data_IF_682093234082
#
_entry.id   IF_682093234082
#
_cell.length_a   1.000
_cell.length_b   1.000
_cell.length_c   1.000
_cell.angle_alpha   90.00
_cell.angle_beta   90.00
_cell.angle_gamma   90.00
#
_symmetry.space_group_name_H-M   'P 1'
#
loop_
_entity.id
_entity.type
_entity.pdbx_description
1 polymer ?
#
# COMPACT_ATOMS: atom_id res chain seq x y z
N UNK A 1 7.30 -17.14 9.06
CA UNK A 1 7.50 -15.75 8.92
C UNK A 1 6.62 -14.98 8.24
N UNK A 2 5.80 -14.59 8.93
CA UNK A 2 4.92 -13.36 8.56
C UNK A 2 5.29 -11.83 7.92
N UNK A 3 5.24 -11.80 6.64
CA UNK A 3 5.67 -10.55 6.03
C UNK A 3 4.41 -9.87 5.96
N UNK A 4 4.05 -8.80 6.33
CA UNK A 4 3.83 -7.58 5.71
C UNK A 4 4.11 -7.16 4.64
N UNK A 5 2.87 -6.41 3.87
CA UNK A 5 2.75 -6.08 2.73
C UNK A 5 1.56 -4.82 2.36
N UNK A 6 2.26 -3.24 2.00
CA UNK A 6 1.05 -2.53 1.65
C UNK A 6 0.79 -2.92 0.53
N UNK A 7 -0.72 -2.64 0.44
CA UNK A 7 -1.86 -3.39 -0.54
C UNK A 7 -2.43 -1.54 -0.52
N UNK A 8 -3.06 -1.16 -1.97
CA UNK A 8 -3.51 -0.46 -2.35
C UNK A 8 -4.79 -0.04 -3.33
N UNK A 9 -5.57 0.51 -2.97
CA UNK A 9 -6.63 0.44 -3.71
C UNK A 9 -6.92 1.06 -4.80
N UNK A 10 -6.72 1.06 -6.23
CA UNK A 10 -6.28 2.00 -7.58
C UNK A 10 -7.19 2.90 -7.61
N UNK A 11 -8.58 2.64 -7.44
CA UNK A 11 -9.76 3.61 -7.35
C UNK A 11 -9.72 4.85 -6.59
N UNK A 12 -8.53 4.77 -5.86
CA UNK A 12 -8.73 5.92 -4.66
C UNK A 12 -7.19 7.19 -5.11
N UNK A 13 -6.83 5.83 -5.45
CA UNK A 13 -5.05 6.62 -5.60
C UNK A 13 -5.43 7.52 -7.04
N UNK A 14 -5.01 8.86 -6.76
CA UNK A 14 -4.80 10.34 -7.67
C UNK A 14 -3.54 10.61 -7.82
N UNK A 15 -2.63 9.53 -7.76
CA UNK A 15 -1.13 9.60 -8.27
C UNK A 15 -0.36 11.08 -7.38
N UNK A 16 -0.95 11.12 -6.22
CA UNK A 16 -0.23 12.81 -5.64
C UNK A 16 1.44 12.70 -5.78
N UNK A 17 1.81 11.35 -5.51
CA UNK A 17 2.79 11.04 -5.11
C UNK A 17 4.18 10.98 -3.79
N UNK A 18 3.34 11.30 -2.23
CA UNK A 18 3.71 12.00 -1.77
C UNK A 18 4.21 10.64 -0.76
N UNK A 19 3.16 9.55 -0.88
CA UNK A 19 3.66 8.02 -0.61
C UNK A 19 5.43 7.58 -1.23
N UNK A 20 5.89 7.90 -2.59
CA UNK A 20 7.09 7.76 -2.75
C UNK A 20 8.09 8.82 -2.47
N UNK A 21 7.69 10.09 -2.39
CA UNK A 21 8.24 11.06 -1.35
C UNK A 21 8.58 10.99 0.24
N UNK A 22 7.47 10.54 0.64
CA UNK A 22 8.15 10.16 1.70
C UNK A 22 8.68 9.09 2.15
N UNK A 23 8.89 7.75 1.42
CA UNK A 23 9.83 6.31 1.55
C UNK A 23 11.01 6.86 2.02
N UNK A 24 11.56 6.67 3.04
CA UNK A 24 12.82 6.87 3.31
C UNK A 24 13.95 5.72 2.12
N UNK A 25 13.30 4.74 1.56
CA UNK A 25 14.18 3.92 1.16
C UNK A 25 14.07 4.23 -0.51
N UNK A 26 13.10 5.32 -1.18
CA UNK A 26 12.72 5.92 -2.19
C UNK A 26 12.35 4.86 -2.87
N UNK A 27 11.18 3.62 -2.35
CA UNK A 27 10.62 2.74 -3.22
C UNK A 27 9.18 3.37 -4.41
N UNK A 28 8.72 3.22 -5.23
CA UNK A 28 8.16 3.78 -5.88
C UNK A 28 6.52 3.56 -5.43
N UNK A 29 6.01 3.65 -4.59
CA UNK A 29 4.73 3.38 -4.17
C UNK A 29 3.68 4.06 -4.78
N UNK A 30 3.91 5.44 -5.29
CA UNK A 30 2.99 5.69 -6.32
C UNK A 30 2.72 5.04 -7.61
N UNK A 31 3.46 4.00 -8.28
CA UNK A 31 3.13 3.32 -9.43
C UNK A 31 2.65 2.72 -8.89
N UNK A 32 2.82 1.64 -7.60
CA UNK A 32 2.42 0.58 -7.27
C UNK A 32 1.16 0.49 -7.03
N UNK A 33 0.41 1.53 -6.26
CA UNK A 33 -0.71 2.17 -6.12
C UNK A 33 -1.54 2.44 -7.04
N UNK A 34 -0.91 3.13 -8.04
CA UNK A 34 -2.09 3.41 -9.68
C UNK A 34 -2.03 2.06 -9.75
N UNK A 35 -1.49 0.85 -9.85
CA UNK A 35 -1.40 -0.31 -10.31
C UNK A 35 -2.51 -1.02 -9.49
N UNK A 36 -2.66 -1.05 -8.00
CA UNK A 36 -2.87 -1.95 -7.31
C UNK A 36 -1.85 -2.73 -7.17
N UNK A 37 -0.83 -2.76 -6.94
CA UNK A 37 -0.23 -3.82 -6.79
C UNK A 37 0.66 -3.42 -5.47
N UNK A 38 0.89 -5.05 -4.35
CA UNK A 38 1.16 -4.97 -3.37
C UNK A 38 2.57 -3.98 -3.27
N UNK A 39 3.10 -3.54 -2.09
CA UNK A 39 4.02 -3.11 -2.15
C UNK A 39 4.88 -4.12 -1.32
N UNK A 40 5.71 -5.17 -2.22
CA UNK A 40 6.37 -7.02 -1.45
C UNK A 40 7.58 -6.14 -2.29
N UNK A 41 8.66 -5.14 -1.68
CA UNK A 41 9.88 -5.11 -1.80
C UNK A 41 10.63 -5.91 -1.45
N UNK A 42 11.89 -6.15 -0.94
CA UNK A 42 12.57 -6.88 -0.46
C UNK A 42 12.88 -6.27 0.41
N UNK A 43 13.43 -4.48 0.21
CA UNK A 43 13.92 -3.37 1.33
C UNK A 43 12.90 -2.47 1.59
N UNK A 44 11.61 -2.59 1.94
CA UNK A 44 10.45 -2.59 2.36
C UNK A 44 10.77 -2.30 4.17
N UNK A 45 10.78 -2.46 4.35
CA UNK A 45 10.75 -2.38 6.28
C UNK A 45 9.27 -2.12 6.98
N UNK A 46 8.45 -2.28 6.27
CA UNK A 46 6.70 -1.94 6.17
C UNK A 46 6.69 -0.78 7.75
N UNK A 47 7.44 0.39 7.46
CA UNK A 47 7.68 1.47 8.36
C UNK A 47 6.44 2.58 8.95
N UNK A 48 5.87 2.16 7.25
CA UNK A 48 4.52 3.00 7.81
C UNK A 48 3.76 4.26 7.21
N UNK A 49 4.83 4.96 7.06
CA UNK A 49 4.81 6.26 6.51
C UNK A 49 3.77 6.31 5.04
N UNK A 50 4.51 5.69 4.19
CA UNK A 50 3.56 5.98 3.07
C UNK A 50 2.21 5.58 3.46
N UNK A 51 1.32 5.12 4.37
CA UNK A 51 0.19 4.61 4.41
C UNK A 51 -0.53 5.82 5.35
N UNK A 52 0.32 6.30 6.11
CA UNK A 52 0.17 7.30 7.55
C UNK A 52 0.02 8.93 6.44
N UNK A 53 1.33 9.02 5.51
CA UNK A 53 0.80 10.29 4.64
C UNK A 53 0.28 10.31 3.47
N UNK A 54 -0.64 9.24 3.39
CA UNK A 54 -1.33 8.97 2.21
C UNK A 54 -2.98 9.97 2.53
N UNK A 55 -3.01 11.01 1.99
CA UNK A 55 -4.11 11.77 2.12
C UNK A 55 -5.75 11.08 1.94
N UNK A 56 -5.66 10.28 0.97
CA UNK A 56 -6.91 9.53 0.58
C UNK A 56 -7.15 8.20 1.23
N UNK A 57 -6.39 7.59 1.80
CA UNK A 57 -6.15 6.60 2.93
C UNK A 57 -6.56 5.50 1.33
N UNK A 58 -5.28 5.64 0.49
CA UNK A 58 -5.45 4.39 -0.23
C UNK A 58 -4.72 2.92 0.05
N UNK A 59 -3.79 3.36 0.62
CA UNK A 59 -3.11 2.28 1.19
C UNK A 59 -2.87 1.77 2.50
N UNK A 60 -3.05 0.53 2.61
CA UNK A 60 -3.24 -0.20 3.93
C UNK A 60 -2.32 -1.27 4.34
N UNK A 61 -2.18 -1.95 5.74
CA UNK A 61 -1.26 -3.31 5.87
C UNK A 61 -1.98 -3.98 6.07
N UNK A 62 -1.23 -5.30 4.77
CA UNK A 62 -2.42 -6.59 4.65
C UNK A 62 -0.54 -7.36 5.19
N UNK A 63 -1.18 -8.62 6.33
CA UNK A 63 -0.17 -9.71 6.49
C UNK A 63 -0.48 -10.59 5.79
N UNK A 64 0.49 -10.62 4.83
CA UNK A 64 0.62 -12.45 3.64
C UNK A 64 0.21 -13.77 4.45
N UNK A 65 -0.37 -13.95 4.57
CA UNK A 65 -1.35 -14.76 4.93
C UNK A 65 -2.23 -15.29 3.75
N UNK A 66 -1.49 -16.04 2.71
CA UNK A 66 -1.77 -16.49 1.62
C UNK A 66 -2.78 -17.25 1.38
N UNK A 67 -4.22 -16.75 2.37
CA UNK A 67 -5.57 -17.29 1.95
C UNK A 67 -6.35 -16.36 3.21
N UNK A 68 -6.78 -15.52 2.72
CA UNK A 68 -7.78 -14.74 3.43
C UNK A 68 -8.30 -13.31 2.58
N UNK A 69 -9.37 -13.85 2.16
CA UNK A 69 -10.56 -12.91 1.62
C UNK A 69 -10.58 -11.79 0.53
N UNK A 70 -11.40 -11.79 -0.56
CA UNK A 70 -11.83 -10.72 -1.51
C UNK A 70 -12.37 -9.62 -0.64
N UNK A 71 -11.62 -8.39 -1.03
CA UNK A 71 -12.58 -7.20 -0.57
C UNK A 71 -13.70 -6.81 -0.96
N UNK A 72 -14.75 -7.55 -1.04
CA UNK A 72 -16.11 -7.48 -1.12
C UNK A 72 -16.87 -7.75 0.22
N UNK A 73 -16.70 -5.97 0.63
CA UNK A 73 -18.18 -5.45 1.47
C UNK A 73 -17.79 -4.22 2.39
N UNK A 74 -18.39 -3.29 1.98
CA UNK A 74 -18.39 -2.32 3.12
C UNK A 74 -19.27 -1.13 1.81
N UNK A 75 -20.72 -1.64 1.39
CA UNK A 75 -21.75 -1.01 1.26
C UNK A 75 -22.76 -0.48 2.73
N UNK A 76 -23.04 0.21 3.26
CA UNK A 76 -23.87 0.77 3.72
C UNK A 76 -24.77 1.74 3.82
#
# INVERSE_FOLDING_TARGET
MVSAVVVAEPVRCVECGICTYNCPLGIDVRTRARLGQAVADSYCLTCGECVARCPRGTLRFESSAVFAAGSTRGGG
#
